data_IF_519048757722
#
_entry.id   IF_519048757722
#
_cell.length_a   1.000
_cell.length_b   1.000
_cell.length_c   1.000
_cell.angle_alpha   90.00
_cell.angle_beta   90.00
_cell.angle_gamma   90.00
#
_symmetry.space_group_name_H-M   'P 1'
#
loop_
_entity.id
_entity.type
_entity.pdbx_description
1 polymer ?
#
# COMPACT_ATOMS: atom_id res chain seq x y z
N UNK A 1 32.82 1.63 -30.31
CA UNK A 1 31.79 1.12 -31.85
C UNK A 1 31.80 2.62 -32.50
N UNK A 2 31.24 2.55 -33.61
CA UNK A 2 30.59 3.06 -34.45
C UNK A 2 28.91 3.30 -33.88
N UNK A 3 28.18 4.70 -34.10
CA UNK A 3 27.26 5.02 -34.16
C UNK A 3 26.43 4.87 -35.23
N UNK A 4 25.14 3.80 -35.65
CA UNK A 4 24.23 3.30 -36.17
C UNK A 4 23.44 4.68 -36.75
N UNK A 5 22.92 5.43 -36.28
CA UNK A 5 22.14 6.36 -36.40
C UNK A 5 23.44 7.42 -37.07
N UNK A 6 23.93 8.10 -36.63
CA UNK A 6 25.17 9.42 -36.77
C UNK A 6 26.27 8.60 -37.57
N UNK A 7 26.45 8.85 -38.67
CA UNK A 7 27.51 8.27 -39.86
C UNK A 7 28.97 9.02 -38.88
N UNK A 8 29.51 8.25 -38.90
CA UNK A 8 30.99 8.95 -38.53
C UNK A 8 31.45 9.29 -36.68
N UNK A 9 29.97 9.05 -35.92
CA UNK A 9 30.58 9.00 -34.68
C UNK A 9 30.90 8.15 -33.97
N UNK A 10 32.03 7.90 -33.49
CA UNK A 10 32.31 7.19 -32.06
C UNK A 10 31.10 6.88 -30.76
N UNK A 11 31.04 6.16 -30.29
CA UNK A 11 30.24 6.09 -29.40
C UNK A 11 31.20 5.64 -28.00
N UNK A 12 31.05 6.52 -26.94
CA UNK A 12 31.62 6.74 -25.88
C UNK A 12 30.90 5.68 -24.76
N UNK A 13 32.03 5.16 -24.07
CA UNK A 13 31.97 4.19 -23.34
C UNK A 13 31.65 4.83 -21.74
N UNK A 14 30.97 4.96 -20.54
CA UNK A 14 30.26 5.32 -19.73
C UNK A 14 29.91 4.22 -18.25
N UNK A 15 30.47 4.00 -17.48
CA UNK A 15 29.51 3.28 -16.22
C UNK A 15 28.76 4.18 -15.34
N UNK A 16 27.32 3.45 -15.83
CA UNK A 16 26.54 4.32 -14.50
C UNK A 16 25.38 3.08 -13.91
N UNK A 17 25.78 3.15 -12.73
CA UNK A 17 25.06 2.16 -11.73
C UNK A 17 25.85 0.89 -11.33
N UNK A 18 27.35 0.43 -11.97
CA UNK A 18 27.85 -0.57 -12.41
C UNK A 18 27.25 -1.20 -13.36
N UNK A 19 26.67 -0.66 -14.56
CA UNK A 19 26.31 -0.97 -16.14
C UNK A 19 27.23 -0.34 -17.01
N UNK A 20 28.03 -1.17 -17.70
CA UNK A 20 28.66 -0.28 -18.79
C UNK A 20 27.30 0.06 -19.86
N UNK A 21 27.64 0.83 -20.69
CA UNK A 21 26.90 1.60 -21.32
C UNK A 21 27.50 2.24 -22.43
N UNK A 22 27.56 2.55 -23.98
CA UNK A 22 27.66 2.91 -24.84
C UNK A 22 26.98 3.89 -25.16
N UNK A 23 26.91 5.49 -25.38
CA UNK A 23 26.67 6.82 -25.52
C UNK A 23 26.93 7.34 -26.59
N UNK A 24 25.66 7.92 -27.60
CA UNK A 24 26.32 8.84 -28.61
C UNK A 24 26.35 10.03 -28.16
N UNK A 25 27.52 11.21 -28.42
CA UNK A 25 27.42 12.47 -27.67
C UNK A 25 26.36 13.37 -28.72
N UNK A 26 26.20 12.99 -30.13
CA UNK A 26 25.63 13.79 -31.00
C UNK A 26 23.85 13.60 -30.85
N UNK A 27 23.66 11.95 -30.86
CA UNK A 27 22.28 11.81 -30.85
C UNK A 27 21.32 11.78 -29.77
N UNK A 28 21.96 11.48 -28.66
CA UNK A 28 21.88 10.99 -26.93
C UNK A 28 21.86 9.39 -27.48
N UNK A 29 21.62 8.53 -28.07
CA UNK A 29 21.18 7.17 -27.94
C UNK A 29 22.65 6.53 -27.26
N UNK A 30 21.93 5.28 -26.56
CA UNK A 30 22.39 4.44 -25.29
C UNK A 30 22.43 3.07 -26.71
N UNK A 31 23.55 2.34 -26.39
CA UNK A 31 23.64 0.98 -27.07
C UNK A 31 24.42 0.01 -25.56
N UNK A 32 23.56 -1.12 -25.59
CA UNK A 32 23.98 -1.54 -24.43
C UNK A 32 24.04 -3.58 -25.17
N UNK A 33 24.98 -3.86 -24.47
CA UNK A 33 24.97 -5.42 -24.75
C UNK A 33 24.45 -6.12 -24.05
N UNK A 34 23.95 -7.34 -24.72
CA UNK A 34 22.57 -8.82 -23.95
C UNK A 34 22.83 -8.51 -22.65
N UNK A 35 24.02 -8.64 -22.29
CA UNK A 35 24.32 -9.15 -20.70
C UNK A 35 24.36 -7.77 -19.92
N UNK A 36 24.12 -6.46 -20.38
CA UNK A 36 24.05 -4.99 -19.66
C UNK A 36 22.18 -4.50 -19.48
N UNK A 37 21.80 -5.64 -20.75
CA UNK A 37 20.16 -5.35 -20.49
C UNK A 37 20.17 -6.17 -19.32
N UNK A 38 19.78 -7.09 -19.13
CA UNK A 38 19.64 -8.13 -18.42
C UNK A 38 19.76 -7.39 -16.53
N UNK A 39 21.36 -6.78 -16.53
CA UNK A 39 21.61 -6.41 -15.18
C UNK A 39 20.61 -5.18 -14.81
N UNK A 40 20.37 -3.98 -15.93
CA UNK A 40 19.50 -3.51 -15.85
C UNK A 40 17.99 -3.59 -15.58
N UNK A 41 18.06 -4.47 -16.03
CA UNK A 41 16.50 -5.25 -15.97
C UNK A 41 15.74 -5.93 -14.42
N UNK A 42 17.04 -6.67 -14.30
CA UNK A 42 17.02 -7.12 -12.52
C UNK A 42 17.00 -5.86 -11.57
N UNK A 43 18.24 -4.79 -11.60
CA UNK A 43 18.11 -3.42 -10.93
C UNK A 43 16.47 -2.76 -10.77
N UNK A 44 16.08 -3.29 -12.18
CA UNK A 44 14.38 -2.27 -12.26
C UNK A 44 13.02 -3.20 -11.39
N UNK A 45 13.17 -4.28 -11.70
CA UNK A 45 12.20 -5.11 -11.18
C UNK A 45 12.56 -4.75 -9.16
N UNK A 46 13.81 -5.06 -8.82
CA UNK A 46 14.23 -4.79 -7.81
C UNK A 46 13.38 -3.64 -7.16
N UNK A 47 13.87 -2.21 -7.86
CA UNK A 47 12.84 -1.08 -7.12
C UNK A 47 11.73 -1.22 -7.44
N UNK A 48 11.23 -1.54 -8.57
CA UNK A 48 9.65 -1.57 -8.07
C UNK A 48 8.90 -2.47 -6.90
N UNK A 49 9.50 -3.80 -7.12
CA UNK A 49 9.29 -4.57 -5.86
C UNK A 49 9.35 -3.78 -4.41
N UNK A 50 10.36 -3.05 -4.16
CA UNK A 50 10.55 -1.87 -2.91
C UNK A 50 9.63 -1.12 -2.66
N UNK A 51 9.11 -0.89 -4.04
CA UNK A 51 8.01 0.24 -3.98
C UNK A 51 6.66 -0.17 -3.91
N UNK A 52 6.32 -1.45 -4.75
CA UNK A 52 5.07 -2.35 -4.36
C UNK A 52 4.97 -2.67 -3.05
N UNK A 53 5.89 -3.54 -2.08
CA UNK A 53 6.29 -3.51 -0.72
C UNK A 53 5.96 -2.57 0.32
N UNK A 54 6.68 -1.34 0.11
CA UNK A 54 6.44 -0.27 0.95
C UNK A 54 4.86 0.23 0.67
N UNK A 55 4.31 0.30 -0.50
CA UNK A 55 3.04 0.33 -0.56
C UNK A 55 2.12 -0.32 -0.06
N UNK A 56 2.25 -1.97 -0.19
CA UNK A 56 1.25 -2.84 0.41
C UNK A 56 1.14 -2.53 1.57
N UNK A 57 2.71 -2.01 2.39
CA UNK A 57 2.25 -2.14 3.95
C UNK A 57 1.48 -0.70 4.26
N UNK A 58 1.58 0.46 3.98
CA UNK A 58 0.88 1.32 4.02
C UNK A 58 -0.34 1.47 3.97
N UNK A 59 -1.03 0.53 2.77
CA UNK A 59 -2.55 0.17 2.99
C UNK A 59 -3.09 -0.81 3.93
N UNK A 60 -2.36 -1.38 4.44
CA UNK A 60 -2.33 -2.48 5.43
C UNK A 60 -3.01 -1.80 6.63
N UNK A 61 -1.74 -1.12 6.93
CA UNK A 61 -2.30 -0.33 8.43
C UNK A 61 -2.98 0.46 8.34
N UNK A 62 -3.38 1.57 6.87
CA UNK A 62 -4.81 2.28 7.30
C UNK A 62 -5.82 1.21 7.56
N UNK A 63 -6.16 -0.06 6.39
CA UNK A 63 -7.14 -0.66 6.71
C UNK A 63 -7.25 -1.67 7.98
N UNK A 64 -6.17 -1.48 9.12
CA UNK A 64 -6.20 -1.77 10.39
C UNK A 64 -7.16 -0.96 11.35
N UNK A 65 -5.86 0.14 10.91
CA UNK A 65 -6.61 1.66 11.62
C UNK A 65 -8.27 1.93 11.52
N UNK A 66 -9.03 1.53 10.31
CA UNK A 66 -10.11 1.79 9.75
C UNK A 66 -11.15 0.96 10.44
N UNK A 67 -10.55 -0.61 10.73
CA UNK A 67 -11.38 -1.50 11.21
C UNK A 67 -11.14 -1.80 12.69
N UNK A 68 -10.42 -1.66 13.41
CA UNK A 68 -10.11 -0.76 15.02
C UNK A 68 -11.43 0.23 15.38
N UNK A 69 -11.01 1.62 14.49
CA UNK A 69 -12.24 2.29 14.78
C UNK A 69 -13.72 2.13 14.44
N UNK A 70 -14.12 0.91 13.42
CA UNK A 70 -15.48 0.58 13.25
C UNK A 70 -15.59 -0.33 14.31
N UNK A 71 -14.70 -1.51 14.77
CA UNK A 71 -15.11 -2.15 16.16
C UNK A 71 -15.32 -1.43 17.51
N UNK A 72 -14.45 -0.30 17.63
CA UNK A 72 -14.73 0.49 18.38
C UNK A 72 -16.16 1.60 18.61
N UNK A 73 -16.64 1.84 17.87
CA UNK A 73 -17.97 2.74 16.86
C UNK A 73 -19.12 1.96 17.51
N UNK A 74 -18.98 0.31 16.97
CA UNK A 74 -19.82 -0.77 17.17
C UNK A 74 -20.12 -0.88 19.06
N UNK A 75 -18.90 -0.75 19.88
CA UNK A 75 -19.16 -1.03 20.89
C UNK A 75 -19.44 0.17 21.87
N UNK A 76 -19.73 1.34 21.26
CA UNK A 76 -20.17 2.68 22.01
C UNK A 76 -21.56 2.42 21.51
N UNK A 77 -22.14 2.12 20.36
CA UNK A 77 -23.78 1.96 20.22
C UNK A 77 -24.36 0.46 20.90
N UNK A 78 -23.62 -0.44 21.03
CA UNK A 78 -23.47 -1.65 22.16
C UNK A 78 -24.34 -0.36 23.36
N UNK A 79 -23.38 -0.49 24.34
CA UNK A 79 -23.04 0.54 25.66
C UNK A 79 -24.48 1.19 25.72
N UNK A 80 -24.65 2.09 24.61
CA UNK A 80 -25.90 2.92 24.55
C UNK A 80 -27.24 2.11 24.22
N UNK A 81 -26.91 1.51 23.90
CA UNK A 81 -27.85 -0.08 23.62
C UNK A 81 -28.40 -0.20 25.36
N UNK A 82 -27.88 -0.95 25.61
CA UNK A 82 -27.57 -1.24 27.12
C UNK A 82 -28.07 -0.46 28.23
N UNK A 83 -27.56 1.15 28.09
CA UNK A 83 -28.53 2.09 29.16
C UNK A 83 -30.43 2.03 28.70
N UNK A 84 -30.41 1.62 27.92
CA UNK A 84 -32.01 2.33 27.51
C UNK A 84 -32.83 0.84 28.05
N UNK A 85 -32.43 0.17 29.14
CA UNK A 85 -33.40 -0.31 30.13
C UNK A 85 -33.02 -0.19 31.57
N UNK A 86 -33.44 0.54 31.77
CA UNK A 86 -35.09 0.06 32.43
C UNK A 86 -35.24 1.67 32.95
N UNK A 87 -36.85 1.89 32.72
CA UNK A 87 -37.50 2.90 33.18
C UNK A 87 -38.09 2.39 34.71
N UNK A 88 -38.01 2.97 35.44
CA UNK A 88 -38.40 2.65 36.92
C UNK A 88 -40.56 1.90 36.77
N UNK A 89 -41.13 2.63 35.57
CA UNK A 89 -42.26 2.31 35.51
C UNK A 89 -42.40 0.46 34.44
N UNK A 90 -41.77 0.52 34.25
CA UNK A 90 -41.29 -1.34 34.15
C UNK A 90 -41.11 -1.94 34.82
N UNK A 91 -40.48 -1.70 35.89
CA UNK A 91 -40.24 -2.69 37.21
C UNK A 91 -41.24 -2.26 38.12
N UNK A 92 -42.38 -1.70 38.32
CA UNK A 92 -43.67 -1.54 38.94
C UNK A 92 -44.44 -2.44 38.49
N UNK A 93 -44.19 -2.60 36.69
CA UNK A 93 -45.62 -3.55 36.88
C UNK A 93 -45.45 -5.03 37.05
N UNK A 94 -43.91 -5.45 37.16
CA UNK A 94 -43.73 -6.81 37.44
C UNK A 94 -44.27 -6.89 38.38
N UNK A 95 -43.79 -6.04 39.42
CA UNK A 95 -44.05 -6.44 41.03
C UNK A 95 -45.80 -6.40 41.11
N UNK A 96 -46.76 -5.43 40.61
CA UNK A 96 -47.90 -5.30 40.55
C UNK A 96 -49.20 -6.52 40.18
N UNK A 97 -47.77 -7.11 39.46
CA UNK A 97 -48.32 -8.61 39.20
C UNK A 97 -48.46 -9.67 40.30
N UNK A 98 -47.71 -9.67 40.83
CA UNK A 98 -46.63 -10.79 42.38
C UNK A 98 -48.41 -10.27 43.48
N UNK A 99 -48.39 -9.41 43.55
CA UNK A 99 -49.74 -8.92 44.51
C UNK A 99 -50.90 -8.98 44.31
N UNK A 100 -51.43 -9.13 42.92
CA UNK A 100 -52.76 -9.20 42.78
C UNK A 100 -53.49 -10.86 42.30
N UNK A 101 -52.99 -11.72 42.69
CA UNK A 101 -53.73 -12.79 42.69
C UNK A 101 -53.40 -13.48 44.25
N UNK A 102 -55.25 -13.21 44.52
CA UNK A 102 -56.34 -13.62 45.57
C UNK A 102 -56.64 -12.50 46.12
#
# INVERSE_FOLDING_TARGET
MKCPVCKDVTLLMSEKNGVEIDYCPECRGIWLDRGELDKIMDRARGVRDSYDEEFQSHRSDDRYDQKSREHRESAYDYDKKGRRKKSPASALSDILEIFSGE
#
